data_IF_118770277778
#
_entry.id   IF_118770277778
#
_cell.length_a   1.000
_cell.length_b   1.000
_cell.length_c   1.000
_cell.angle_alpha   90.00
_cell.angle_beta   90.00
_cell.angle_gamma   90.00
#
_symmetry.space_group_name_H-M   'P 1'
#
loop_
_entity.id
_entity.type
_entity.pdbx_description
1 polymer ?
#
# COMPACT_ATOMS: atom_id res chain seq x y z
N UNK A 1 -3.91 -13.30 -43.84
CA UNK A 1 -4.33 -13.88 -42.60
C UNK A 1 -2.95 -14.00 -42.03
N UNK A 2 -2.51 -13.00 -41.06
CA UNK A 2 -1.40 -13.19 -40.14
C UNK A 2 -1.90 -13.11 -38.75
N UNK A 3 -1.57 -14.18 -38.06
CA UNK A 3 -1.82 -14.73 -36.42
C UNK A 3 -1.21 -13.80 -35.86
N UNK A 4 -1.38 -12.96 -34.79
CA UNK A 4 -0.56 -11.95 -33.96
C UNK A 4 -0.72 -13.22 -32.82
N UNK A 5 0.53 -13.37 -32.27
CA UNK A 5 0.79 -14.50 -31.29
C UNK A 5 0.41 -13.50 -30.16
N UNK A 6 -0.36 -13.35 -29.38
CA UNK A 6 -0.71 -12.97 -28.27
C UNK A 6 0.63 -13.52 -26.90
N UNK A 7 1.88 -12.85 -26.90
CA UNK A 7 2.69 -13.86 -25.39
C UNK A 7 1.91 -13.77 -24.09
N UNK A 8 0.92 -14.65 -24.11
CA UNK A 8 -0.03 -14.55 -22.78
C UNK A 8 1.22 -14.86 -21.30
N UNK A 9 1.75 -14.02 -20.70
CA UNK A 9 2.88 -14.44 -19.78
C UNK A 9 1.98 -14.78 -18.75
N UNK A 10 1.07 -16.14 -18.59
CA UNK A 10 0.31 -16.81 -17.51
C UNK A 10 2.05 -17.29 -16.43
N UNK A 11 2.22 -16.11 -15.49
CA UNK A 11 3.60 -16.45 -14.53
C UNK A 11 2.80 -17.89 -13.70
N UNK A 12 3.65 -19.12 -13.89
CA UNK A 12 3.53 -20.10 -13.14
C UNK A 12 3.41 -19.98 -12.04
N UNK A 13 1.62 -19.99 -11.04
CA UNK A 13 2.04 -19.76 -9.66
C UNK A 13 2.74 -20.89 -8.91
N UNK A 14 2.60 -21.99 -9.77
CA UNK A 14 3.28 -23.52 -9.15
C UNK A 14 4.21 -23.66 -8.77
N UNK A 15 5.29 -22.50 -9.29
CA UNK A 15 6.98 -22.45 -9.28
C UNK A 15 7.00 -21.23 -7.87
N UNK A 16 6.27 -20.94 -7.17
CA UNK A 16 7.24 -20.01 -5.98
C UNK A 16 7.22 -20.27 -5.00
N UNK A 17 8.42 -20.26 -4.72
CA UNK A 17 9.47 -20.28 -3.59
C UNK A 17 8.63 -19.72 -2.03
N UNK A 18 8.16 -20.79 -1.87
CA UNK A 18 7.59 -19.88 0.00
C UNK A 18 8.29 -19.46 0.78
N UNK A 19 8.07 -18.25 1.24
CA UNK A 19 8.40 -16.94 1.61
C UNK A 19 8.72 -17.62 3.05
N UNK A 20 9.85 -16.48 3.48
CA UNK A 20 10.73 -17.05 4.75
C UNK A 20 9.59 -16.58 5.88
N UNK A 21 8.68 -16.19 6.23
CA UNK A 21 7.57 -16.10 7.12
C UNK A 21 6.89 -16.96 7.27
N UNK A 22 6.45 -17.56 6.06
CA UNK A 22 5.00 -18.52 5.95
C UNK A 22 6.12 -19.88 6.48
N UNK A 23 7.48 -20.10 6.39
CA UNK A 23 7.95 -21.45 6.46
C UNK A 23 8.30 -21.22 8.13
N UNK A 24 8.73 -20.26 8.40
CA UNK A 24 8.72 -19.88 10.19
C UNK A 24 7.23 -20.78 10.91
N UNK A 25 6.15 -19.70 10.22
CA UNK A 25 4.87 -20.32 11.20
C UNK A 25 4.66 -21.49 11.03
N UNK A 26 4.92 -22.04 9.71
CA UNK A 26 4.61 -23.81 9.17
C UNK A 26 5.62 -24.80 9.93
N UNK A 27 6.66 -24.33 10.32
CA UNK A 27 7.48 -24.95 10.92
C UNK A 27 7.87 -25.02 12.80
N UNK A 28 6.76 -24.10 13.03
CA UNK A 28 6.87 -23.96 14.58
C UNK A 28 5.88 -25.59 15.35
N UNK A 29 6.49 -25.70 16.40
CA UNK A 29 6.05 -27.31 16.61
C UNK A 29 4.94 -27.36 16.51
N UNK A 30 3.54 -26.63 16.93
CA UNK A 30 2.31 -26.64 17.07
C UNK A 30 1.93 -26.74 15.97
N UNK A 31 2.57 -26.56 14.45
CA UNK A 31 2.18 -26.46 13.10
C UNK A 31 2.88 -27.84 12.16
N UNK A 32 3.76 -28.03 12.85
CA UNK A 32 4.94 -28.85 12.06
C UNK A 32 4.60 -29.82 11.68
N UNK A 33 4.16 -30.64 12.22
CA UNK A 33 3.35 -32.00 11.80
C UNK A 33 1.87 -32.12 11.33
N UNK A 34 1.32 -31.35 11.36
CA UNK A 34 -0.26 -31.39 10.54
C UNK A 34 0.58 -30.55 9.04
N UNK A 35 1.25 -29.76 8.60
CA UNK A 35 2.29 -29.06 7.65
C UNK A 35 2.73 -30.49 7.13
N UNK A 36 3.47 -31.19 7.57
CA UNK A 36 4.52 -32.98 7.08
C UNK A 36 3.43 -33.26 6.40
N UNK A 37 1.83 -34.16 7.44
CA UNK A 37 1.23 -34.50 7.14
C UNK A 37 0.36 -34.59 5.66
N UNK A 38 0.13 -32.82 5.76
CA UNK A 38 -0.43 -32.21 4.32
C UNK A 38 0.71 -32.42 3.28
N UNK A 39 1.69 -32.34 3.12
CA UNK A 39 3.06 -32.16 2.32
C UNK A 39 3.36 -33.31 1.96
N UNK A 40 2.79 -34.28 2.61
CA UNK A 40 3.32 -35.75 2.49
C UNK A 40 2.67 -36.44 1.36
N UNK A 41 1.11 -36.25 1.77
CA UNK A 41 0.16 -37.02 0.68
C UNK A 41 0.84 -37.23 -0.80
N UNK A 42 0.77 -38.48 -0.67
CA UNK A 42 1.05 -39.12 -2.37
C UNK A 42 0.48 -38.16 -3.89
N UNK A 43 1.52 -37.28 -4.43
CA UNK A 43 1.90 -36.70 -5.52
C UNK A 43 2.62 -37.10 -6.17
N UNK A 44 1.85 -37.63 -7.84
CA UNK A 44 2.57 -37.41 -8.77
C UNK A 44 2.96 -36.59 -9.90
N UNK A 45 2.46 -35.17 -9.59
CA UNK A 45 3.31 -34.29 -10.22
C UNK A 45 4.60 -33.68 -9.53
N UNK A 46 4.87 -34.33 -7.31
CA UNK A 46 6.03 -33.96 -7.38
C UNK A 46 7.02 -35.21 -7.09
N UNK A 47 8.65 -34.52 -7.05
CA UNK A 47 9.43 -35.45 -7.41
C UNK A 47 8.95 -36.33 -6.01
N UNK A 48 9.58 -37.53 -6.25
CA UNK A 48 9.58 -38.75 -5.14
C UNK A 48 8.36 -38.86 -4.77
N UNK A 49 7.16 -38.86 -5.52
CA UNK A 49 5.66 -38.63 -5.44
C UNK A 49 4.87 -37.94 -3.79
N UNK A 50 6.15 -36.54 -3.61
CA UNK A 50 5.61 -35.50 -2.59
C UNK A 50 6.12 -36.41 -1.36
N UNK A 51 6.51 -37.59 -1.17
CA UNK A 51 6.90 -38.62 0.08
C UNK A 51 8.02 -38.19 0.83
N UNK A 52 9.43 -37.10 -0.15
CA UNK A 52 10.62 -36.68 1.00
C UNK A 52 10.43 -34.79 0.50
N UNK A 53 9.64 -34.40 1.45
CA UNK A 53 9.67 -33.34 1.75
C UNK A 53 10.36 -32.67 2.80
N UNK A 54 11.20 -31.44 3.24
CA UNK A 54 11.83 -30.61 3.82
C UNK A 54 11.15 -29.34 4.37
N UNK A 55 10.48 -29.18 5.27
CA UNK A 55 9.49 -27.98 5.54
C UNK A 55 10.24 -26.83 5.87
N UNK A 56 11.64 -27.04 6.37
CA UNK A 56 12.53 -25.74 6.50
C UNK A 56 13.06 -25.17 5.27
N UNK A 57 12.85 -25.68 4.05
CA UNK A 57 13.45 -25.55 2.55
C UNK A 57 12.14 -25.57 1.79
N UNK A 58 11.28 -26.02 2.23
CA UNK A 58 9.96 -26.31 1.66
C UNK A 58 10.36 -26.38 -0.10
N UNK A 59 10.90 -27.71 0.17
CA UNK A 59 11.70 -28.47 -0.82
C UNK A 59 11.52 -29.80 -1.26
N UNK A 60 10.65 -30.83 -2.21
CA UNK A 60 11.02 -31.88 -2.27
C UNK A 60 11.70 -32.55 -2.92
N UNK A 61 12.06 -34.26 -3.10
CA UNK A 61 13.44 -34.56 -2.89
C UNK A 61 12.76 -35.95 -3.83
N UNK A 62 13.29 -37.00 -4.80
CA UNK A 62 13.94 -37.92 -5.46
C UNK A 62 13.54 -39.06 -4.69
N UNK A 63 14.07 -39.25 -3.56
CA UNK A 63 14.52 -40.43 -2.63
C UNK A 63 15.06 -39.81 -0.99
N UNK A 64 14.76 -40.47 -0.15
CA UNK A 64 14.76 -39.89 0.94
C UNK A 64 16.72 -40.21 1.61
N UNK A 65 17.53 -40.93 0.62
CA UNK A 65 18.97 -40.17 0.54
C UNK A 65 19.17 -39.27 0.01
N UNK A 66 18.40 -38.62 -1.01
CA UNK A 66 18.10 -37.17 -1.78
C UNK A 66 18.66 -35.87 -0.59
N UNK A 67 17.05 -36.17 0.05
CA UNK A 67 16.50 -35.76 1.45
C UNK A 67 17.81 -34.98 2.49
N UNK A 68 18.33 -36.15 2.79
CA UNK A 68 19.44 -36.57 3.74
C UNK A 68 20.23 -35.80 3.52
N UNK A 69 20.85 -35.90 2.24
CA UNK A 69 22.04 -35.30 1.60
C UNK A 69 21.78 -33.86 1.74
N UNK A 70 20.51 -33.51 1.07
CA UNK A 70 20.05 -31.82 1.23
C UNK A 70 20.33 -31.36 2.53
N UNK A 71 19.66 -31.51 4.08
CA UNK A 71 20.00 -31.74 5.25
C UNK A 71 21.36 -31.14 5.82
N UNK A 72 21.99 -32.10 5.09
CA UNK A 72 23.87 -32.14 5.59
C UNK A 72 24.31 -30.82 5.08
N UNK A 73 23.60 -30.71 3.75
CA UNK A 73 23.67 -29.40 3.13
C UNK A 73 24.01 -28.00 3.66
N UNK A 74 25.23 -26.99 3.22
CA UNK A 74 25.72 -25.95 3.84
C UNK A 74 23.98 -24.76 3.68
N UNK A 75 23.58 -25.00 2.47
CA UNK A 75 22.20 -24.42 2.16
C UNK A 75 21.06 -24.34 3.30
N UNK A 76 20.89 -25.99 3.52
CA UNK A 76 19.84 -26.49 4.69
C UNK A 76 19.91 -25.75 6.11
N UNK A 77 21.57 -26.26 6.50
CA UNK A 77 22.12 -25.23 7.34
C UNK A 77 21.88 -23.82 7.77
N UNK A 78 22.20 -22.98 6.33
CA UNK A 78 21.46 -21.48 6.59
C UNK A 78 20.34 -21.42 6.87
N UNK A 79 19.28 -22.30 6.32
CA UNK A 79 17.97 -22.10 6.29
C UNK A 79 17.52 -22.41 7.53
N UNK A 80 18.21 -23.36 8.16
CA UNK A 80 17.61 -23.28 9.99
C UNK A 80 18.36 -22.21 10.52
N UNK A 81 19.67 -21.65 10.41
CA UNK A 81 20.23 -20.79 11.30
C UNK A 81 19.24 -19.10 11.42
N UNK A 82 18.70 -19.19 10.30
CA UNK A 82 17.72 -18.36 9.33
C UNK A 82 16.25 -18.09 10.50
N UNK A 83 16.28 -19.80 10.10
CA UNK A 83 14.35 -20.06 11.45
C UNK A 83 14.42 -19.88 12.84
N UNK A 84 16.06 -19.89 13.71
CA UNK A 84 16.09 -19.59 14.93
C UNK A 84 16.15 -18.28 14.85
N UNK A 85 16.21 -17.79 14.16
CA UNK A 85 16.31 -15.83 14.30
C UNK A 85 14.28 -15.51 14.21
N UNK A 86 14.00 -15.08 15.61
CA UNK A 86 12.73 -14.65 15.38
C UNK A 86 12.42 -13.80 14.36
N UNK A 87 11.33 -14.06 13.66
CA UNK A 87 11.13 -13.20 12.05
C UNK A 87 10.54 -12.02 12.54
N UNK A 88 11.36 -11.01 12.06
CA UNK A 88 11.23 -9.80 12.61
C UNK A 88 9.66 -9.19 12.82
N UNK A 89 9.51 -8.95 13.80
CA UNK A 89 7.87 -8.71 14.60
C UNK A 89 7.72 -7.57 14.21
N UNK A 90 6.06 -7.49 14.02
CA UNK A 90 5.85 -6.33 13.38
C UNK A 90 5.78 -4.65 14.24
N UNK A 91 6.38 -4.81 15.54
CA UNK A 91 6.44 -4.08 16.65
C UNK A 91 7.84 -3.21 16.01
N UNK A 92 8.77 -3.53 15.75
CA UNK A 92 9.76 -3.71 14.89
C UNK A 92 10.38 -3.24 13.70
N UNK A 93 8.82 -3.56 12.70
CA UNK A 93 8.38 -2.92 11.08
C UNK A 93 8.20 -1.68 11.74
N UNK A 94 6.82 -1.33 12.32
CA UNK A 94 6.36 -0.30 12.32
C UNK A 94 6.80 0.64 13.38
N UNK A 95 7.83 0.25 14.13
CA UNK A 95 8.64 1.04 14.80
C UNK A 95 9.84 1.55 14.01
N UNK A 96 10.23 0.37 13.12
CA UNK A 96 11.23 0.87 11.93
C UNK A 96 10.68 1.78 11.37
N UNK A 97 9.79 1.58 10.64
CA UNK A 97 8.85 2.96 9.90
C UNK A 97 9.04 4.26 10.60
N UNK A 98 8.98 4.66 11.59
CA UNK A 98 8.47 5.61 12.74
C UNK A 98 9.89 6.08 12.90
N UNK A 99 10.96 5.01 13.64
CA UNK A 99 12.22 5.10 13.84
C UNK A 99 13.33 5.74 12.67
N UNK A 100 12.85 4.99 11.42
CA UNK A 100 13.75 4.84 10.37
C UNK A 100 13.66 6.59 9.37
N UNK A 101 12.54 7.00 9.59
CA UNK A 101 11.75 8.42 8.90
C UNK A 101 11.95 9.22 10.33
N UNK A 102 12.48 9.71 11.16
CA UNK A 102 12.39 10.19 12.56
C UNK A 102 14.21 10.38 12.38
N UNK A 103 15.14 9.32 12.27
CA UNK A 103 16.26 9.46 11.76
C UNK A 103 16.89 10.09 11.05
N UNK A 104 15.59 9.57 9.81
CA UNK A 104 16.00 10.12 8.57
C UNK A 104 16.19 12.09 8.63
N UNK A 105 15.02 12.53 9.50
CA UNK A 105 14.65 13.93 9.57
C UNK A 105 15.74 14.21 9.95
N UNK A 106 16.51 13.50 11.25
CA UNK A 106 17.81 14.01 12.49
C UNK A 106 18.41 14.10 11.25
N UNK A 107 18.83 13.08 10.00
CA UNK A 107 20.27 13.09 9.77
C UNK A 107 20.07 14.11 8.22
N UNK A 108 19.11 14.60 7.69
CA UNK A 108 18.92 15.60 6.64
C UNK A 108 17.94 16.47 6.75
N UNK A 109 18.54 17.81 6.41
CA UNK A 109 17.90 19.12 6.41
C UNK A 109 16.65 19.09 6.11
N UNK A 110 16.55 18.35 4.53
CA UNK A 110 15.44 18.60 3.92
C UNK A 110 14.28 17.92 4.36
N UNK A 111 14.29 17.20 5.75
CA UNK A 111 13.14 16.33 6.14
C UNK A 111 12.85 16.39 7.16
N UNK A 112 11.45 16.77 7.81
CA UNK A 112 10.91 17.08 8.36
C UNK A 112 10.00 16.11 9.15
N UNK A 113 9.45 15.83 10.36
CA UNK A 113 8.97 14.84 10.83
C UNK A 113 7.96 15.52 11.93
N UNK A 114 6.38 15.68 11.63
CA UNK A 114 5.41 16.24 12.31
C UNK A 114 4.68 14.65 12.86
N UNK A 115 4.31 14.98 14.03
CA UNK A 115 2.86 14.44 14.20
C UNK A 115 1.38 14.53 14.63
N UNK A 116 0.60 14.92 13.61
CA UNK A 116 -0.36 15.13 13.38
C UNK A 116 -1.66 14.77 14.56
N UNK A 117 -1.02 13.79 15.17
CA UNK A 117 -2.49 13.09 15.91
C UNK A 117 -2.15 11.78 16.94
N UNK A 118 -2.94 11.13 17.40
CA UNK A 118 -2.91 9.95 17.70
C UNK A 118 -4.21 9.03 17.35
N UNK A 119 -3.74 7.75 17.12
CA UNK A 119 -4.83 6.74 17.06
C UNK A 119 -5.23 6.33 18.06
N UNK A 120 -6.47 5.33 18.29
CA UNK A 120 -7.63 4.51 19.16
C UNK A 120 -6.16 3.87 20.30
N UNK A 121 -5.52 3.07 19.55
CA UNK A 121 -4.57 2.74 20.33
C UNK A 121 -2.89 3.13 20.44
N UNK A 122 -3.40 4.77 20.83
CA UNK A 122 -2.60 5.79 21.04
C UNK A 122 -1.06 5.55 20.32
N UNK A 123 -1.32 5.47 19.09
CA UNK A 123 -0.03 5.54 18.74
C UNK A 123 0.02 7.20 17.57
N UNK A 124 1.36 7.29 17.18
CA UNK A 124 1.38 8.54 16.59
C UNK A 124 1.18 8.36 15.05
N UNK A 125 0.34 9.26 14.96
CA UNK A 125 0.01 9.67 13.28
C UNK A 125 0.82 10.40 12.83
N UNK A 126 1.66 10.36 11.50
CA UNK A 126 2.98 11.80 11.53
C UNK A 126 2.26 11.53 10.04
N UNK A 127 3.29 12.72 9.46
CA UNK A 127 3.75 13.27 7.83
C UNK A 127 5.34 13.48 7.93
N UNK A 128 6.02 13.38 7.30
CA UNK A 128 7.38 13.77 6.41
C UNK A 128 6.67 14.61 5.44
N UNK A 129 7.63 15.65 5.77
CA UNK A 129 7.85 17.28 4.30
C UNK A 129 9.01 17.04 4.43
N UNK A 130 9.21 16.77 3.09
CA UNK A 130 10.48 16.69 1.93
C UNK A 130 10.44 18.06 1.22
N UNK A 131 11.45 19.06 2.01
CA UNK A 131 11.13 20.81 1.07
C UNK A 131 12.36 21.12 1.26
N UNK A 132 13.38 21.63 0.21
CA UNK A 132 14.11 22.72 0.21
C UNK A 132 13.65 24.26 0.13
N UNK A 133 12.15 24.83 0.09
CA UNK A 133 12.07 26.19 0.35
C UNK A 133 10.23 25.36 0.55
N UNK A 134 9.97 26.22 2.16
CA UNK A 134 8.39 26.45 2.13
C UNK A 134 7.76 26.95 1.63
N UNK A 135 8.02 28.10 0.32
CA UNK A 135 7.26 28.76 -0.70
C UNK A 135 6.82 27.97 -1.80
N UNK A 136 7.26 27.03 -1.46
CA UNK A 136 6.89 26.15 -3.13
C UNK A 136 5.93 25.64 -3.54
N UNK A 137 5.20 24.80 -4.24
CA UNK A 137 3.65 24.22 -4.26
C UNK A 137 3.93 23.00 -3.55
N UNK A 138 3.20 22.31 -2.87
CA UNK A 138 2.61 21.08 -2.04
C UNK A 138 2.41 20.03 -2.84
N UNK A 139 3.00 18.73 -3.30
CA UNK A 139 2.45 17.60 -3.59
C UNK A 139 2.59 16.53 -1.93
N UNK A 140 0.78 16.34 -1.98
CA UNK A 140 0.63 15.63 -1.01
C UNK A 140 0.61 14.06 -1.80
N UNK A 141 1.15 12.78 -0.56
CA UNK A 141 0.88 11.76 -0.56
C UNK A 141 0.72 11.29 0.34
N UNK A 142 -0.47 10.24 0.27
CA UNK A 142 -0.68 9.46 1.58
C UNK A 142 -0.77 7.79 1.39
N UNK A 143 -0.69 7.19 2.61
CA UNK A 143 -0.69 5.63 1.86
C UNK A 143 -1.18 4.76 3.58
N UNK A 144 -1.32 3.38 3.32
CA UNK A 144 -1.92 2.34 4.65
C UNK A 144 -2.84 3.04 4.71
N UNK A 145 -4.26 3.48 4.94
CA UNK A 145 -5.39 3.58 5.14
C UNK A 145 -6.16 2.82 5.23
N UNK A 146 -5.92 1.99 4.03
CA UNK A 146 -6.58 0.14 4.85
C UNK A 146 -5.34 -0.48 5.30
N UNK A 147 -5.35 -1.24 5.98
CA UNK A 147 -4.42 -1.95 7.09
C UNK A 147 -3.69 -3.12 6.02
N UNK A 148 -4.24 -4.08 5.31
CA UNK A 148 -3.80 -5.32 4.56
C UNK A 148 -3.16 -4.48 3.64
N UNK A 149 -3.43 -3.15 3.21
CA UNK A 149 -2.66 -3.11 1.95
C UNK A 149 -0.75 -2.80 1.81
N UNK A 150 -0.09 -3.70 2.00
CA UNK A 150 1.06 -3.25 2.67
C UNK A 150 2.07 -2.68 1.47
N UNK A 151 1.79 -3.19 0.12
CA UNK A 151 2.22 -2.39 -1.00
C UNK A 151 2.07 -0.80 -0.88
N UNK A 152 1.38 -0.23 -0.78
CA UNK A 152 1.17 0.98 -0.04
C UNK A 152 1.91 1.77 0.46
N UNK A 153 2.15 1.36 1.93
CA UNK A 153 3.26 1.96 3.06
C UNK A 153 4.52 1.83 2.04
N UNK A 154 5.01 0.35 2.09
CA UNK A 154 6.10 -0.12 1.53
C UNK A 154 6.35 1.22 0.00
N UNK A 155 5.43 1.24 -1.09
CA UNK A 155 5.75 2.05 -2.23
C UNK A 155 5.84 3.50 -1.72
N UNK A 156 5.11 4.04 -0.97
CA UNK A 156 5.57 5.44 -0.37
C UNK A 156 6.87 5.27 0.56
N UNK A 157 7.64 4.42 0.80
CA UNK A 157 8.60 4.13 1.98
C UNK A 157 9.70 4.69 0.51
N UNK A 158 9.72 3.57 -0.47
CA UNK A 158 10.37 3.85 -1.74
C UNK A 158 10.68 5.38 -2.02
N UNK A 159 9.30 5.89 -2.49
CA UNK A 159 9.03 7.23 -2.91
C UNK A 159 10.01 8.07 -2.19
N UNK A 160 9.64 7.85 -0.60
CA UNK A 160 10.69 8.71 0.14
C UNK A 160 12.35 8.44 0.06
N UNK A 161 12.49 7.56 -0.23
CA UNK A 161 14.23 7.48 -0.33
C UNK A 161 14.74 7.73 -1.75
N UNK A 162 13.92 7.96 -2.68
CA UNK A 162 13.88 8.42 -3.94
C UNK A 162 14.41 9.55 -4.27
N UNK A 163 12.87 10.52 -3.03
CA UNK A 163 13.30 11.86 -3.27
C UNK A 163 14.21 12.38 -2.61
N UNK A 164 14.69 11.57 -1.21
CA UNK A 164 16.07 12.01 -0.51
C UNK A 164 17.80 11.57 -1.21
N UNK A 165 17.36 10.44 -2.02
CA UNK A 165 18.74 9.47 -2.32
C UNK A 165 19.52 10.04 -3.80
N UNK A 166 18.59 10.34 -4.97
CA UNK A 166 18.90 10.75 -6.09
C UNK A 166 19.24 12.46 -6.33
N UNK A 167 20.27 12.48 -7.56
CA UNK A 167 20.42 13.75 -7.35
C UNK A 167 19.51 14.47 -8.53
N UNK A 168 18.75 13.35 -9.19
CA UNK A 168 17.55 14.00 -10.36
C UNK A 168 16.22 14.07 -9.26
N UNK A 169 15.84 13.99 -8.29
CA UNK A 169 14.72 14.38 -7.42
C UNK A 169 15.16 15.43 -6.91
N UNK A 170 16.43 16.19 -6.73
CA UNK A 170 16.44 17.45 -6.40
C UNK A 170 16.16 18.18 -7.16
N UNK A 171 16.23 18.02 -8.66
CA UNK A 171 15.43 19.00 -9.52
C UNK A 171 13.94 19.31 -9.24
N UNK A 172 13.25 18.08 -8.90
CA UNK A 172 11.39 18.18 -8.51
C UNK A 172 11.57 19.00 -7.44
N UNK A 173 12.35 18.49 -6.23
CA UNK A 173 12.63 19.68 -4.85
C UNK A 173 13.15 20.81 -5.10
N UNK A 174 13.13 21.39 -6.67
CA UNK A 174 13.28 22.95 -6.72
C UNK A 174 12.04 23.68 -7.02
N UNK A 175 11.39 22.86 -7.35
CA UNK A 175 9.97 23.28 -8.10
C UNK A 175 8.96 23.27 -6.71
N UNK A 176 8.90 22.08 -5.94
CA UNK A 176 8.04 21.49 -5.34
C UNK A 176 8.63 20.97 -3.90
N UNK A 177 7.42 20.80 -2.78
CA UNK A 177 7.64 20.36 -1.30
C UNK A 177 6.57 18.66 -1.63
N UNK A 178 7.04 18.05 -1.27
CA UNK A 178 6.25 17.02 -0.88
C UNK A 178 6.07 16.67 0.61
N UNK A 179 4.42 16.41 0.90
CA UNK A 179 3.98 15.73 2.02
C UNK A 179 3.82 14.26 2.41
N UNK A 180 4.44 13.28 2.83
CA UNK A 180 3.81 12.31 2.52
C UNK A 180 3.67 11.34 3.83
N UNK A 181 2.22 10.55 4.05
CA UNK A 181 2.07 10.17 5.01
C UNK A 181 1.98 8.57 4.90
N UNK A 182 3.28 7.77 5.41
CA UNK A 182 3.10 6.27 4.70
C UNK A 182 1.96 5.53 5.43
N UNK A 183 1.35 5.47 6.50
CA UNK A 183 0.78 5.06 7.33
C UNK A 183 -0.31 5.56 7.72
N UNK A 184 -1.42 5.86 7.09
CA UNK A 184 -2.29 6.61 7.57
C UNK A 184 -3.33 5.95 8.94
N UNK A 185 -3.42 4.81 9.00
CA UNK A 185 -4.01 3.64 9.68
C UNK A 185 -3.03 3.00 10.47
N UNK A 186 -2.57 3.32 11.23
CA UNK A 186 -1.13 2.72 12.18
C UNK A 186 -1.97 1.49 13.01
N UNK A 187 -2.78 1.92 13.42
CA UNK A 187 -3.41 0.51 14.47
C UNK A 187 -3.86 -0.79 13.64
N UNK A 188 -4.51 -0.03 12.41
CA UNK A 188 -5.15 -1.09 11.75
C UNK A 188 -3.99 -2.15 11.21
N UNK A 189 -2.63 -1.35 10.74
CA UNK A 189 -1.55 -1.94 10.07
C UNK A 189 -0.73 -2.83 11.22
N UNK A 190 -0.66 -2.58 12.38
CA UNK A 190 -0.49 -3.18 13.36
C UNK A 190 -1.04 -4.56 13.07
N UNK A 191 -2.33 -4.60 13.44
CA UNK A 191 -3.29 -6.07 13.70
C UNK A 191 -3.44 -5.93 12.30
N UNK A 192 -2.81 -6.34 11.05
CA UNK A 192 -3.21 -6.82 9.99
C UNK A 192 -1.75 -7.79 9.95
N UNK A 193 -0.75 -7.19 10.53
CA UNK A 193 0.42 -7.77 10.72
C UNK A 193 0.22 -8.97 11.70
N UNK A 194 -0.24 -8.12 13.27
CA UNK A 194 -0.06 -9.45 14.28
C UNK A 194 -1.11 -10.30 14.66
N UNK A 195 -2.39 -10.25 13.78
CA UNK A 195 -3.32 -10.87 14.01
C UNK A 195 -4.32 -11.17 12.98
N UNK A 196 -4.84 -10.63 12.27
CA UNK A 196 -5.47 -10.44 11.25
C UNK A 196 -5.02 -9.82 9.51
N UNK A 197 -4.39 -10.69 9.12
CA UNK A 197 -3.73 -10.29 7.88
C UNK A 197 -4.61 -9.83 6.62
N UNK A 198 -6.20 -10.18 6.98
CA UNK A 198 -7.09 -9.21 5.56
C UNK A 198 -7.76 -8.38 6.71
N UNK A 199 -7.26 -7.97 7.67
CA UNK A 199 -7.87 -6.60 8.65
C UNK A 199 -7.90 -5.45 7.65
N UNK A 200 -8.92 -4.65 7.53
CA UNK A 200 -9.12 -3.46 6.75
C UNK A 200 -8.85 -2.26 7.20
N UNK A 201 -9.93 -2.26 8.33
CA UNK A 201 -10.46 -0.87 9.42
C UNK A 201 -9.49 -0.64 9.79
N UNK A 202 -9.50 0.56 10.52
CA UNK A 202 -8.84 1.68 11.86
C UNK A 202 -9.31 0.18 12.90
N UNK A 203 -9.07 0.48 14.46
CA UNK A 203 -8.86 -0.22 15.85
C UNK A 203 -10.03 0.46 16.28
N UNK A 204 -10.69 1.54 16.33
CA UNK A 204 -11.75 2.47 17.21
C UNK A 204 -12.77 0.96 17.49
N UNK A 205 -13.65 1.50 18.48
CA UNK A 205 -14.49 0.46 19.15
C UNK A 205 -15.94 1.14 19.10
N UNK A 206 -16.45 1.49 17.86
CA UNK A 206 -17.51 2.36 17.86
C UNK A 206 -19.26 1.86 18.31
N UNK A 207 -19.11 0.34 19.11
CA UNK A 207 -20.24 -0.53 19.25
C UNK A 207 -19.39 -1.55 20.24
N UNK A 208 -19.94 -2.20 21.16
CA UNK A 208 -19.65 -3.19 21.94
C UNK A 208 -19.49 -4.19 21.07
N UNK A 209 -20.24 -4.57 19.74
CA UNK A 209 -19.81 -5.69 18.78
C UNK A 209 -19.22 -5.52 17.92
N UNK A 210 -18.62 -4.48 18.11
CA UNK A 210 -17.89 -3.79 16.93
C UNK A 210 -16.35 -3.25 16.65
N UNK A 211 -15.17 -3.56 16.12
CA UNK A 211 -14.30 -3.28 16.02
C UNK A 211 -13.98 -2.14 14.75
N UNK A 212 -13.92 -1.47 14.36
CA UNK A 212 -12.99 -0.77 13.66
C UNK A 212 -14.26 0.27 12.43
N UNK A 213 -13.98 1.46 12.18
CA UNK A 213 -14.73 2.15 11.06
C UNK A 213 -13.35 1.90 9.18
N UNK A 214 -14.11 1.85 8.31
CA UNK A 214 -13.48 2.10 7.32
C UNK A 214 -12.97 3.86 7.31
N UNK A 215 -11.90 3.86 7.40
CA UNK A 215 -11.71 5.66 7.27
C UNK A 215 -11.53 5.77 6.20
N UNK A 216 -11.65 5.34 5.19
CA UNK A 216 -12.05 5.83 3.44
C UNK A 216 -13.63 5.55 3.46
N UNK A 217 -14.37 5.55 4.37
CA UNK A 217 -15.90 5.88 4.33
C UNK A 217 -16.01 6.74 5.09
N UNK A 218 -15.55 7.70 5.89
CA UNK A 218 -15.63 8.07 7.44
C UNK A 218 -15.37 9.81 7.26
N UNK A 219 -14.77 10.30 5.60
CA UNK A 219 -14.50 11.75 5.58
C UNK A 219 -15.75 12.48 4.98
N UNK A 220 -16.30 13.37 5.60
CA UNK A 220 -17.59 14.34 5.65
C UNK A 220 -18.26 14.44 3.66
N UNK A 221 -17.21 14.28 3.09
CA UNK A 221 -17.92 14.32 1.17
C UNK A 221 -18.71 13.03 1.13
N UNK A 222 -19.54 13.57 0.62
CA UNK A 222 -20.67 12.57 0.08
C UNK A 222 -20.98 11.45 1.55
N UNK A 223 -20.12 11.81 2.65
CA UNK A 223 -20.88 10.76 3.62
C UNK A 223 -22.41 10.08 3.60
N UNK A 224 -22.01 8.91 3.98
CA UNK A 224 -23.39 7.89 3.60
C UNK A 224 -23.34 6.75 4.99
N UNK A 225 -24.23 6.65 6.25
CA UNK A 225 -24.56 5.66 6.80
C UNK A 225 -24.24 4.54 5.97
N UNK A 226 -23.25 3.07 6.84
CA UNK A 226 -23.47 2.00 5.87
C UNK A 226 -24.27 1.39 6.89
N UNK A 227 -25.18 0.65 6.83
CA UNK A 227 -26.23 -0.06 6.94
C UNK A 227 -25.53 -1.68 7.03
N UNK A 228 -26.17 -2.36 8.33
CA UNK A 228 -25.61 -3.40 8.36
C UNK A 228 -25.23 -3.85 10.12
N UNK A 229 -25.60 -4.76 10.23
CA UNK A 229 -25.29 -5.85 11.87
C UNK A 229 -23.66 -6.26 11.54
N UNK A 230 -22.97 -5.76 12.74
CA UNK A 230 -21.20 -6.61 12.96
C UNK A 230 -20.61 -5.59 12.06
N UNK A 231 -21.03 -4.36 11.43
CA UNK A 231 -19.88 -3.65 11.02
C UNK A 231 -18.76 -3.75 10.18
N UNK A 232 -19.43 -3.86 8.69
CA UNK A 232 -19.03 -4.27 7.46
C UNK A 232 -17.57 -3.90 7.44
N UNK A 233 -16.95 -4.36 6.53
CA UNK A 233 -15.32 -4.03 6.12
C UNK A 233 -15.58 -2.81 5.69
N UNK A 234 -16.82 -2.26 5.13
CA UNK A 234 -16.93 -0.71 4.51
C UNK A 234 -17.59 0.25 5.59
N UNK A 235 -17.97 -0.72 6.88
CA UNK A 235 -18.94 0.23 7.67
C UNK A 235 -18.12 1.71 7.64
N UNK A 236 -19.18 2.85 7.50
CA UNK A 236 -18.75 4.35 7.49
C UNK A 236 -18.51 4.86 8.91
N UNK A 237 -18.45 4.40 9.66
CA UNK A 237 -18.74 4.74 11.41
C UNK A 237 -19.89 5.44 11.88
N UNK A 238 -20.07 5.91 13.27
CA UNK A 238 -21.60 6.47 13.49
C UNK A 238 -21.81 7.47 13.05
N UNK A 239 -21.10 8.18 12.73
CA UNK A 239 -21.32 9.96 11.65
C UNK A 239 -19.99 9.79 10.70
N UNK A 240 -20.01 11.15 10.44
CA UNK A 240 -18.74 11.79 9.34
C UNK A 240 -17.94 12.09 10.52
N UNK A 241 -16.73 11.62 9.74
CA UNK A 241 -15.34 12.16 10.95
C UNK A 241 -15.02 11.94 11.99
N UNK A 242 -15.98 10.40 12.68
CA UNK A 242 -16.07 10.26 14.09
C UNK A 242 -14.72 9.64 14.10
N UNK A 243 -13.85 9.04 13.40
CA UNK A 243 -12.55 8.82 13.43
C UNK A 243 -11.41 9.34 14.00
N UNK A 244 -10.55 8.97 15.01
CA UNK A 244 -9.27 10.01 15.11
C UNK A 244 -8.87 10.18 14.24
N UNK A 245 -8.35 9.65 13.35
CA UNK A 245 -7.00 9.48 12.26
C UNK A 245 -8.02 10.11 11.25
N UNK A 246 -9.30 10.27 11.01
CA UNK A 246 -9.57 10.80 9.79
C UNK A 246 -10.47 12.34 10.36
N UNK A 247 -10.47 12.78 11.84
CA UNK A 247 -10.46 14.43 12.27
C UNK A 247 -8.72 14.79 12.40
N UNK A 248 -8.12 13.97 12.76
CA UNK A 248 -6.45 14.18 12.34
C UNK A 248 -5.72 14.83 11.63
N UNK A 249 -6.83 14.47 9.87
CA UNK A 249 -6.57 14.20 9.03
C UNK A 249 -7.18 16.04 8.42
N UNK A 250 -8.41 15.91 8.70
CA UNK A 250 -9.08 17.00 8.67
C UNK A 250 -8.48 18.20 8.97
N UNK A 251 -8.44 18.58 9.93
CA UNK A 251 -7.70 19.18 10.92
C UNK A 251 -6.09 19.68 9.90
N UNK A 252 -5.33 18.64 9.89
CA UNK A 252 -4.20 19.00 9.05
C UNK A 252 -4.40 19.49 7.62
N UNK A 253 -5.22 19.02 6.72
CA UNK A 253 -5.56 19.31 5.81
C UNK A 253 -6.32 20.68 5.21
N UNK A 254 -6.81 20.77 6.46
CA UNK A 254 -7.51 22.30 6.50
C UNK A 254 -6.37 23.71 6.38
N UNK A 255 -5.65 23.23 7.34
CA UNK A 255 -4.23 24.10 7.46
C UNK A 255 -3.76 24.03 6.57
N UNK A 256 -3.54 22.76 6.06
CA UNK A 256 -2.24 22.93 5.05
C UNK A 256 -2.80 24.05 3.96
N UNK A 257 -3.99 23.87 3.37
CA UNK A 257 -4.59 24.25 1.98
C UNK A 257 -4.55 25.75 2.61
N UNK A 258 -5.10 26.31 3.78
CA UNK A 258 -4.77 27.76 4.22
C UNK A 258 -3.97 28.26 4.24
N UNK A 259 -3.01 27.66 4.25
CA UNK A 259 -1.66 28.35 4.23
C UNK A 259 0.09 27.75 3.69
N UNK A 260 -0.70 27.15 2.55
CA UNK A 260 0.22 26.76 1.34
C UNK A 260 -0.20 26.06 -0.04
N UNK A 261 0.01 26.49 -0.97
CA UNK A 261 0.16 26.66 -2.29
C UNK A 261 -0.19 25.01 -2.12
N UNK A 262 -1.03 23.88 -1.85
CA UNK A 262 -1.38 22.39 -1.97
C UNK A 262 -1.94 22.40 -3.73
N UNK A 263 -1.57 21.66 -4.71
CA UNK A 263 -1.46 21.40 -5.96
C UNK A 263 -1.88 20.11 -6.29
N UNK A 264 -1.73 18.99 -5.37
CA UNK A 264 -1.58 18.05 -5.78
C UNK A 264 -1.76 16.84 -4.29
N UNK A 265 -3.16 16.05 -4.59
CA UNK A 265 -3.14 14.77 -3.36
C UNK A 265 -3.26 13.99 -4.46
N UNK A 266 -2.87 12.73 -4.04
CA UNK A 266 -2.31 11.40 -4.37
C UNK A 266 -2.88 10.46 -2.95
N UNK A 267 -4.06 9.38 -2.94
CA UNK A 267 -3.78 8.27 -1.93
C UNK A 267 -4.01 7.29 -2.53
N UNK A 268 -3.07 6.44 -2.08
CA UNK A 268 -2.07 5.14 -2.25
C UNK A 268 -2.57 3.97 -1.69
N UNK A 269 -3.57 3.36 -2.61
CA UNK A 269 -4.37 2.21 -1.91
C UNK A 269 -3.74 0.56 -2.66
N UNK A 270 -4.24 -0.50 -2.66
CA UNK A 270 -3.92 -1.58 -3.34
C UNK A 270 -5.22 -2.66 -3.56
N UNK A 271 -5.73 -3.29 -4.28
CA UNK A 271 -5.08 -3.51 -5.60
C UNK A 271 -6.29 -3.46 -6.96
N UNK A 272 -5.38 -3.65 -7.97
CA UNK A 272 -6.26 -3.33 -9.07
C UNK A 272 -5.76 -2.80 -10.19
N UNK A 273 -4.68 -2.41 -10.20
CA UNK A 273 -3.98 -1.44 -11.39
C UNK A 273 -4.46 -0.09 -12.08
N UNK A 274 -5.12 0.38 -10.71
CA UNK A 274 -5.90 1.54 -11.31
C UNK A 274 -5.74 2.84 -11.08
N UNK A 275 -6.15 3.97 -12.05
CA UNK A 275 -5.85 5.47 -11.78
C UNK A 275 -6.89 6.21 -11.81
N UNK A 276 -7.30 6.24 -10.52
CA UNK A 276 -8.44 6.51 -10.27
C UNK A 276 -8.76 8.26 -10.47
N UNK A 277 -9.82 8.78 -11.08
CA UNK A 277 -10.88 10.29 -10.56
C UNK A 277 -11.71 10.08 -9.76
N UNK A 278 -12.08 11.28 -9.32
CA UNK A 278 -13.61 11.88 -8.44
C UNK A 278 -14.49 11.75 -9.24
N UNK A 279 -15.86 11.82 -9.20
CA UNK A 279 -16.32 10.75 -8.04
C UNK A 279 -16.60 9.59 -7.46
N UNK A 280 -16.45 9.08 -6.23
CA UNK A 280 -16.76 7.62 -5.81
C UNK A 280 -18.08 7.78 -5.56
N UNK A 281 -19.10 8.64 -5.82
CA UNK A 281 -20.15 8.68 -4.76
C UNK A 281 -21.79 8.62 -5.60
N UNK A 282 -21.69 9.26 -7.05
CA UNK A 282 -22.70 8.54 -8.06
C UNK A 282 -22.06 8.90 -9.71
N UNK A 283 -23.06 7.42 -10.34
CA UNK A 283 -22.21 7.62 -11.64
C UNK A 283 -22.45 8.35 -12.55
N UNK A 284 -22.11 8.85 -13.78
CA UNK A 284 -22.43 10.07 -14.46
C UNK A 284 -21.91 11.87 -13.73
N UNK A 285 -21.10 11.60 -12.70
CA UNK A 285 -21.18 12.94 -12.06
C UNK A 285 -19.39 13.13 -12.32
N UNK A 286 -18.69 14.09 -12.28
CA UNK A 286 -17.28 14.89 -12.60
C UNK A 286 -17.45 15.44 -12.52
N UNK A 287 -16.10 15.72 -11.85
CA UNK A 287 -15.50 17.20 -11.55
C UNK A 287 -15.45 17.89 -12.62
N UNK A 288 -15.38 19.28 -12.52
CA UNK A 288 -15.10 20.67 -13.67
C UNK A 288 -13.96 20.40 -14.81
N UNK A 289 -12.88 20.01 -14.16
CA UNK A 289 -11.68 19.54 -14.45
C UNK A 289 -11.30 17.80 -14.88
N UNK A 290 -12.51 17.33 -14.32
CA UNK A 290 -12.16 16.06 -15.12
C UNK A 290 -11.11 15.85 -16.59
N UNK A 291 -11.31 16.07 -17.24
CA UNK A 291 -10.77 16.04 -18.59
C UNK A 291 -9.52 16.27 -18.59
N UNK A 292 -8.85 17.51 -17.60
CA UNK A 292 -7.40 18.17 -17.88
C UNK A 292 -7.09 16.41 -16.91
N UNK A 293 -7.55 16.39 -15.59
CA UNK A 293 -6.98 15.17 -14.80
C UNK A 293 -6.87 13.68 -15.65
N UNK A 294 -7.69 13.80 -16.30
CA UNK A 294 -7.84 11.98 -17.29
C UNK A 294 -6.72 12.14 -18.24
N UNK A 295 -6.36 13.68 -19.13
CA UNK A 295 -5.37 13.45 -19.93
C UNK A 295 -4.10 13.46 -19.09
N UNK A 296 -4.00 13.68 -17.83
CA UNK A 296 -2.87 13.70 -16.61
C UNK A 296 -2.54 12.60 -16.50
N UNK A 297 -3.89 11.73 -16.32
CA UNK A 297 -3.78 10.02 -16.04
C UNK A 297 -3.52 9.28 -16.89
N UNK A 298 -3.84 9.75 -18.17
CA UNK A 298 -3.10 8.70 -19.47
C UNK A 298 -2.00 9.36 -19.62
N UNK A 299 -1.39 10.34 -19.42
CA UNK A 299 0.30 10.57 -19.84
C UNK A 299 1.14 9.77 -18.36
N UNK A 300 0.44 9.55 -17.11
CA UNK A 300 0.92 8.74 -16.06
C UNK A 300 1.03 6.98 -16.65
N UNK A 301 -0.52 6.76 -17.31
CA UNK A 301 -0.46 5.03 -17.77
C UNK A 301 0.67 5.31 -18.44
N UNK A 302 0.71 5.83 -19.52
CA UNK A 302 1.77 5.73 -20.70
C UNK A 302 2.97 5.79 -20.42
N UNK A 303 3.54 6.30 -19.37
CA UNK A 303 5.16 6.63 -19.06
C UNK A 303 5.17 5.39 -18.19
N UNK A 304 4.34 4.70 -17.36
CA UNK A 304 4.19 3.11 -17.04
C UNK A 304 4.39 1.81 -17.90
N UNK A 305 3.74 2.30 -18.83
CA UNK A 305 3.91 1.50 -19.62
C UNK A 305 5.16 1.12 -20.84
N UNK A 306 6.01 2.53 -20.33
CA UNK A 306 7.10 2.80 -21.60
C UNK A 306 8.27 2.50 -20.71
N UNK A 307 8.01 2.75 -19.52
CA UNK A 307 9.48 2.89 -18.40
C UNK A 307 9.39 1.39 -17.28
N UNK A 308 8.27 1.05 -17.31
CA UNK A 308 8.12 -0.32 -16.07
C UNK A 308 7.33 -1.43 -16.71
N UNK A 309 6.92 -1.36 -17.73
CA UNK A 309 6.07 -2.50 -18.39
C UNK A 309 4.72 -2.91 -17.36
N UNK A 310 4.40 -1.79 -16.70
CA UNK A 310 3.09 -1.65 -16.44
C UNK A 310 1.65 -0.91 -16.81
N UNK A 311 0.65 -1.33 -16.90
CA UNK A 311 -0.26 -1.23 -17.46
C UNK A 311 -1.14 -0.66 -16.50
N UNK A 312 -2.02 0.73 -16.02
CA UNK A 312 -2.99 1.04 -15.54
C UNK A 312 -4.29 1.00 -16.25
N UNK A 313 -5.17 1.18 -15.55
CA UNK A 313 -6.75 1.37 -15.98
C UNK A 313 -6.58 2.74 -15.62
N UNK A 314 -7.81 3.43 -16.81
CA UNK A 314 -7.71 5.27 -16.18
C UNK A 314 -9.20 5.38 -16.08
N UNK A 315 -9.62 6.03 -15.01
CA UNK A 315 -11.18 6.41 -15.42
C UNK A 315 -11.46 6.84 -13.62
N UNK A 316 -12.96 7.00 -13.92
CA UNK A 316 -13.83 7.39 -12.32
C UNK A 316 -13.47 6.46 -11.37
N UNK A 317 -13.83 6.77 -10.62
CA UNK A 317 -14.12 5.50 -9.14
C UNK A 317 -15.23 4.82 -9.08
N UNK A 318 -16.19 5.42 -9.32
CA UNK A 318 -17.58 4.78 -9.40
C UNK A 318 -17.91 4.16 -10.78
N UNK A 319 -17.33 4.33 -11.84
CA UNK A 319 -16.97 3.66 -13.10
C UNK A 319 -16.05 2.16 -13.49
N UNK A 320 -14.79 2.26 -12.49
CA UNK A 320 -13.71 1.52 -12.53
C UNK A 320 -14.19 0.87 -11.54
N UNK A 321 -14.74 0.82 -10.18
CA UNK A 321 -15.42 0.50 -9.04
C UNK A 321 -16.68 0.52 -9.11
N UNK A 322 -16.92 0.41 -7.83
CA UNK A 322 -18.49 0.77 -7.27
C UNK A 322 -19.10 2.80 -6.92
N UNK A 323 -20.16 1.98 -6.45
CA UNK A 323 -20.59 3.58 -5.35
C UNK A 323 -20.17 3.71 -4.24
N UNK A 324 -19.50 4.51 -4.24
CA UNK A 324 -18.85 4.70 -2.46
C UNK A 324 -18.70 6.19 -2.02
N UNK A 325 -19.60 6.29 -0.79
CA UNK A 325 -19.32 7.92 -0.43
C UNK A 325 -18.12 8.00 1.00
N UNK A 326 -17.86 9.23 1.51
CA UNK A 326 -17.10 9.14 2.21
C UNK A 326 -15.71 8.91 2.21
N UNK A 327 -15.33 9.18 0.69
CA UNK A 327 -13.85 8.91 0.63
C UNK A 327 -13.04 10.00 0.61
N UNK A 328 -11.19 9.99 0.93
CA UNK A 328 -10.75 10.75 0.94
C UNK A 328 -10.59 11.69 -0.20
N UNK A 329 -10.22 11.27 -1.04
CA UNK A 329 -10.10 11.88 -2.74
C UNK A 329 -11.41 12.86 -2.91
N UNK A 330 -12.80 12.29 -2.77
CA UNK A 330 -13.82 12.99 -2.94
C UNK A 330 -14.09 14.89 -1.77
N UNK A 331 -13.11 13.89 -0.99
CA UNK A 331 -13.17 15.22 0.33
C UNK A 331 -12.09 16.11 -0.31
N UNK A 332 -10.79 15.36 -0.82
CA UNK A 332 -9.93 16.00 -1.39
C UNK A 332 -10.30 17.42 -2.64
N UNK A 333 -11.21 16.93 -2.89
CA UNK A 333 -11.78 17.62 -4.15
C UNK A 333 -12.51 18.39 -4.14
N UNK A 334 -13.82 18.40 -2.86
CA UNK A 334 -14.74 19.09 -2.39
C UNK A 334 -14.66 19.81 -1.40
N UNK A 335 -14.22 19.52 -0.21
CA UNK A 335 -14.03 20.61 0.10
C UNK A 335 -12.52 20.86 0.91
N UNK A 336 -11.68 20.33 0.24
CA UNK A 336 -10.18 21.36 -0.11
C UNK A 336 -10.43 22.22 -1.18
N UNK A 337 -10.82 21.64 -2.09
CA UNK A 337 -10.74 22.12 -3.55
C UNK A 337 -9.32 21.99 -3.98
N UNK A 338 -8.16 20.99 -3.78
CA UNK A 338 -7.85 20.78 -4.38
C UNK A 338 -7.24 20.66 -5.73
N UNK A 339 -6.23 21.11 -6.60
CA UNK A 339 -6.80 21.07 -8.17
C UNK A 339 -6.48 19.44 -8.81
N UNK A 340 -5.41 18.95 -7.86
CA UNK A 340 -5.18 17.48 -8.76
C UNK A 340 -5.31 16.17 -7.86
N UNK A 341 -6.43 15.73 -8.07
CA UNK A 341 -6.22 14.23 -7.14
C UNK A 341 -6.70 13.26 -7.88
N UNK A 342 -6.08 12.17 -7.39
CA UNK A 342 -6.10 10.87 -7.86
C UNK A 342 -5.75 9.56 -6.56
N UNK A 343 -6.90 8.36 -6.64
CA UNK A 343 -6.59 7.34 -6.00
C UNK A 343 -6.00 6.28 -7.03
N UNK A 344 -5.31 6.06 -6.50
CA UNK A 344 -4.36 4.73 -7.11
C UNK A 344 -4.49 3.39 -6.23
N UNK A 345 -4.58 2.40 -7.15
CA UNK A 345 -4.70 1.04 -6.37
C UNK A 345 -4.01 0.67 -7.14
N UNK A 346 -2.60 -0.37 -6.38
CA UNK A 346 -1.47 -0.49 -6.75
C UNK A 346 -1.88 -1.81 -7.31
N UNK A 347 -0.33 -2.02 -7.90
CA UNK A 347 -0.35 -4.06 -8.21
C UNK A 347 -0.73 -4.53 -7.11
N UNK A 348 -1.66 -6.39 -7.73
CA UNK A 348 -1.51 -6.71 -8.83
C UNK A 348 -3.21 -6.39 -10.08
N UNK A 349 -3.75 -7.12 -9.85
CA UNK A 349 -5.30 -7.17 -10.71
C UNK A 349 -5.37 -8.75 -10.09
N UNK A 350 -5.28 -9.27 -8.40
CA UNK A 350 -5.90 -10.28 -8.45
C UNK A 350 -5.41 -11.54 -8.21
N UNK A 351 -4.06 -11.56 -8.85
CA UNK A 351 -2.90 -13.20 -8.57
C UNK A 351 -2.62 -13.41 -7.36
N UNK A 352 -2.35 -12.32 -6.61
CA UNK A 352 -1.66 -12.34 -4.99
C UNK A 352 -2.61 -11.04 -4.46
N UNK A 353 -2.89 -10.49 -5.06
CA UNK A 353 -4.11 -9.18 -4.45
C UNK A 353 -3.21 -8.35 -3.38
N UNK A 354 -4.01 -8.91 -2.03
CA UNK A 354 -3.04 -8.25 -0.84
C UNK A 354 -2.18 -8.99 -0.60
N UNK A 355 -1.91 -10.48 -0.64
CA UNK A 355 -1.00 -10.79 0.10
C UNK A 355 0.43 -10.54 -1.13
N UNK A 356 0.97 -9.63 -1.42
CA UNK A 356 1.97 -9.55 -2.67
C UNK A 356 3.39 -10.23 -2.16
N UNK A 357 3.76 -10.82 -2.60
CA UNK A 357 5.28 -11.08 -2.41
C UNK A 357 6.44 -9.99 -2.55
N UNK A 358 7.29 -10.03 -1.01
CA UNK A 358 8.17 -9.06 -1.15
C UNK A 358 9.48 -8.53 -2.42
N UNK A 359 9.05 -9.18 -3.26
CA UNK A 359 10.46 -8.76 -4.67
C UNK A 359 9.19 -8.15 -5.45
N UNK A 360 8.02 -7.71 -5.00
CA UNK A 360 7.58 -6.89 -5.81
C UNK A 360 7.11 -5.53 -5.21
N UNK A 361 7.79 -5.16 -4.10
CA UNK A 361 8.34 -3.90 -2.81
C UNK A 361 8.55 -3.27 -4.29
N UNK A 362 9.87 -3.23 -4.37
CA UNK A 362 10.84 -2.47 -5.35
C UNK A 362 10.33 -2.24 -6.71
N UNK A 363 9.60 -3.10 -7.39
CA UNK A 363 9.25 -2.85 -9.17
C UNK A 363 7.62 -2.02 -8.94
N UNK A 364 6.99 -2.32 -7.83
CA UNK A 364 5.58 -1.24 -7.90
C UNK A 364 6.32 -0.11 -6.89
N UNK A 365 7.48 0.03 -6.17
CA UNK A 365 7.27 1.53 -5.31
C UNK A 365 8.25 2.26 -6.64
N UNK A 366 8.75 2.14 -7.74
CA UNK A 366 9.03 2.53 -9.07
C UNK A 366 8.02 2.61 -9.63
N UNK A 367 6.84 2.35 -10.05
CA UNK A 367 5.66 2.53 -10.57
C UNK A 367 4.59 4.34 -9.71
N UNK A 368 5.45 3.71 -8.74
CA UNK A 368 4.52 5.42 -8.03
C UNK A 368 5.88 6.52 -7.95
N UNK A 369 7.03 6.34 -7.94
CA UNK A 369 8.15 6.95 -8.45
C UNK A 369 7.23 7.42 -10.03
N UNK A 370 7.46 6.96 -10.95
CA UNK A 370 7.19 7.51 -12.12
C UNK A 370 5.51 7.82 -12.36
N UNK A 371 4.49 7.90 -11.69
CA UNK A 371 3.70 8.04 -11.31
C UNK A 371 3.82 9.88 -10.86
N UNK A 372 4.09 10.02 -10.16
CA UNK A 372 5.03 11.48 -9.51
C UNK A 372 5.83 11.60 -10.13
N UNK A 373 6.74 11.59 -10.88
CA UNK A 373 7.76 12.20 -12.23
C UNK A 373 6.86 12.48 -13.04
N UNK A 374 5.49 11.74 -13.81
CA UNK A 374 5.28 12.50 -14.64
C UNK A 374 4.17 13.82 -14.33
N UNK A 375 3.63 13.32 -12.32
CA UNK A 375 2.51 14.13 -12.55
C UNK A 375 3.61 15.70 -12.47
N UNK A 376 4.41 15.27 -11.80
CA UNK A 376 5.18 17.11 -11.34
C UNK A 376 5.75 17.74 -12.44
N UNK A 377 6.71 16.82 -13.97
CA UNK A 377 6.57 17.35 -14.85
C UNK A 377 5.62 18.07 -15.94
N UNK A 378 4.50 17.18 -15.82
CA UNK A 378 3.23 17.83 -16.88
C UNK A 378 2.23 18.76 -15.96
N UNK A 379 2.30 18.28 -14.58
CA UNK A 379 1.01 19.12 -14.18
C UNK A 379 1.76 20.85 -14.34
N UNK A 380 0.83 21.59 -14.90
CA UNK A 380 0.83 23.16 -14.80
C UNK A 380 -0.17 24.03 -13.49
N UNK A 381 1.16 24.08 -12.10
CA UNK A 381 0.70 25.11 -11.12
C UNK A 381 -0.25 26.06 -11.18
N UNK A 382 -1.06 25.90 -10.48
CA UNK A 382 -2.21 26.98 -10.36
C UNK A 382 -1.00 27.78 -9.37
N UNK A 383 -1.38 29.60 -9.47
CA UNK A 383 -1.12 30.44 -8.13
C UNK A 383 -2.60 30.39 -7.40
N UNK A 384 -2.04 30.88 -6.29
CA UNK A 384 -3.16 31.33 -5.06
C UNK A 384 -3.33 32.78 -5.62
#
# INVERSE_FOLDING_TARGET
>A
MGRTGRRNTRYKTKSMKRGFDQIHEETKPDKLETTLEKATVPDEEKPGLGQYFCPFCHKYFISAAAKVSHEKSAPHKRALKRLLEDPHNQYDADWAIQNLLKKLSQRNPLVTYEVLGQTHEGRDLFAIEITKNKSLPVIWVDGGIHAREWISPSSLLYLIDHLVSTSSSKSYLDKYQFILIPVLNPDGYVYSHKYDRYWRKNRSRPKSTCVGVDVNRNFPAFWLPTDGEGCPDSYSGPSAASELETQAMIKYSKNLVSTRNVQAFLTIHAYGQLLMLCYGNKKLSYPKNYNDLAVLALMMKNDLIQNQNASYSVGNIVDLLYEAGGGSTDYSTIDLQIPVNFAIELADTGQYGFIMPASFIIPVGKHVVQMVETLVREMKPTKI
#
